data_IF_843482309370
#
_entry.id   IF_843482309370
#
_cell.length_a   1.000
_cell.length_b   1.000
_cell.length_c   1.000
_cell.angle_alpha   90.00
_cell.angle_beta   90.00
_cell.angle_gamma   90.00
#
_symmetry.space_group_name_H-M   'P 1'
#
loop_
_entity.id
_entity.type
_entity.pdbx_description
1 polymer ?
#
# COMPACT_ATOMS: atom_id res chain seq x y z
N UNK A 1 -37.49 28.92 -18.65
CA UNK A 1 -36.55 29.12 -17.31
C UNK A 1 -37.04 27.88 -16.48
N UNK A 2 -35.48 26.94 -16.74
CA UNK A 2 -35.51 26.03 -15.97
C UNK A 2 -33.52 25.74 -15.87
N UNK A 3 -32.91 26.77 -15.05
CA UNK A 3 -32.09 26.91 -15.24
C UNK A 3 -30.81 25.99 -14.16
N UNK A 4 -31.22 25.52 -13.43
CA UNK A 4 -30.96 24.57 -11.95
C UNK A 4 -31.23 23.08 -12.81
N UNK A 5 -30.43 22.68 -13.42
CA UNK A 5 -30.45 21.09 -13.86
C UNK A 5 -28.61 20.65 -13.71
N UNK A 6 -27.78 21.11 -13.75
CA UNK A 6 -26.32 20.25 -13.56
C UNK A 6 -25.96 19.11 -12.02
N UNK A 7 -26.17 18.35 -12.55
CA UNK A 7 -26.17 17.03 -11.46
C UNK A 7 -24.66 17.36 -11.35
N UNK A 8 -24.45 17.76 -9.98
CA UNK A 8 -23.26 17.73 -9.47
C UNK A 8 -22.42 16.03 -9.90
N UNK A 9 -21.53 15.83 -10.60
CA UNK A 9 -20.82 14.60 -10.74
C UNK A 9 -19.85 14.48 -9.29
N UNK A 10 -20.05 14.26 -8.03
CA UNK A 10 -19.27 14.16 -7.06
C UNK A 10 -18.75 12.72 -7.09
N UNK A 11 -17.24 13.33 -7.19
CA UNK A 11 -15.98 12.67 -7.49
C UNK A 11 -16.28 11.97 -6.23
N UNK A 12 -15.16 11.38 -5.61
CA UNK A 12 -14.83 10.75 -4.67
C UNK A 12 -14.60 11.85 -3.43
N UNK A 13 -15.53 11.89 -1.96
CA UNK A 13 -15.41 12.80 -1.36
C UNK A 13 -13.82 12.72 -1.35
N UNK A 14 -13.32 14.60 -1.07
CA UNK A 14 -11.96 14.59 -0.68
C UNK A 14 -11.73 14.02 0.82
N UNK A 15 -12.91 14.41 1.44
CA UNK A 15 -12.37 13.53 2.96
C UNK A 15 -12.30 11.43 2.74
N UNK A 16 -13.17 11.25 2.03
CA UNK A 16 -12.70 9.99 1.92
C UNK A 16 -11.71 9.30 1.43
N UNK A 17 -11.02 10.26 0.13
CA UNK A 17 -9.68 9.99 -0.07
C UNK A 17 -8.33 10.19 0.91
N UNK A 18 -8.55 11.47 1.46
CA UNK A 18 -7.45 11.86 2.51
C UNK A 18 -7.79 10.22 3.74
N UNK A 19 -8.38 10.30 4.44
CA UNK A 19 -8.86 9.01 5.28
C UNK A 19 -8.46 7.96 4.91
N UNK A 20 -8.65 7.33 3.28
CA UNK A 20 -8.00 6.28 2.92
C UNK A 20 -5.93 6.49 3.16
N UNK A 21 -5.81 7.57 2.77
CA UNK A 21 -4.64 7.85 2.40
C UNK A 21 -4.02 7.36 3.55
N UNK A 22 -4.64 8.10 4.98
CA UNK A 22 -4.03 8.24 6.13
C UNK A 22 -4.18 6.93 6.87
N UNK A 23 -5.19 6.07 6.29
CA UNK A 23 -5.12 4.86 6.78
C UNK A 23 -4.24 3.57 6.49
N UNK A 24 -3.82 4.31 4.81
CA UNK A 24 -2.66 3.12 4.23
C UNK A 24 -0.91 3.32 4.89
N UNK A 25 -1.03 5.08 5.55
CA UNK A 25 0.11 5.41 6.13
C UNK A 25 0.34 4.60 7.55
N UNK A 26 -0.71 4.50 8.13
CA UNK A 26 -1.05 4.10 9.56
C UNK A 26 -0.19 2.49 9.46
N UNK A 27 -1.15 1.80 8.27
CA UNK A 27 -0.93 0.60 8.21
C UNK A 27 0.50 0.24 7.86
N UNK A 28 1.41 0.66 7.32
CA UNK A 28 2.53 0.78 6.45
C UNK A 28 3.49 1.17 8.06
N UNK A 29 3.31 1.98 9.18
CA UNK A 29 4.34 2.94 10.43
C UNK A 29 3.85 1.43 11.07
N UNK A 30 2.94 0.68 10.97
CA UNK A 30 2.58 -0.36 12.31
C UNK A 30 3.69 -2.02 11.79
N UNK A 31 3.37 -1.95 10.37
CA UNK A 31 4.14 -3.34 9.65
C UNK A 31 5.79 -2.91 9.61
N UNK A 32 6.08 -1.78 9.24
CA UNK A 32 7.70 -1.36 9.74
C UNK A 32 8.03 -1.88 10.96
N UNK A 33 7.11 -1.28 11.67
CA UNK A 33 7.63 -1.21 13.23
C UNK A 33 8.14 -2.81 13.81
N UNK A 34 6.87 -3.17 13.48
CA UNK A 34 6.82 -4.97 13.92
C UNK A 34 7.85 -5.47 13.28
N UNK A 35 8.19 -5.50 11.49
CA UNK A 35 9.05 -6.15 11.11
C UNK A 35 10.43 -6.15 11.86
N UNK A 36 10.76 -4.88 11.39
CA UNK A 36 12.02 -4.56 11.52
C UNK A 36 12.86 -4.08 13.44
N UNK A 37 11.41 -4.40 14.45
CA UNK A 37 11.55 -5.06 15.61
C UNK A 37 12.29 -6.72 15.68
N UNK A 38 11.07 -7.66 14.69
CA UNK A 38 11.52 -9.13 14.78
C UNK A 38 12.89 -9.20 14.38
N UNK A 39 13.13 -8.42 13.62
CA UNK A 39 14.52 -8.78 12.65
C UNK A 39 15.80 -7.83 13.41
N UNK A 40 15.34 -7.03 14.34
CA UNK A 40 16.79 -6.65 14.52
C UNK A 40 16.91 -6.52 16.02
N UNK A 41 16.19 -7.03 16.55
CA UNK A 41 16.22 -7.41 18.01
C UNK A 41 17.39 -8.22 18.15
N UNK A 42 18.13 -7.94 19.58
CA UNK A 42 19.25 -8.58 19.57
C UNK A 42 18.60 -9.42 20.91
N UNK A 43 19.77 -9.76 21.80
CA UNK A 43 19.10 -10.27 23.41
C UNK A 43 19.10 -8.88 24.19
N UNK A 44 18.02 -9.30 24.53
CA UNK A 44 17.27 -8.13 26.06
C UNK A 44 18.66 -8.31 26.66
N UNK A 45 19.72 -7.79 27.02
CA UNK A 45 20.46 -7.28 27.53
C UNK A 45 20.78 -5.98 28.51
N UNK A 46 20.62 -5.03 27.78
CA UNK A 46 20.19 -3.72 28.08
C UNK A 46 18.80 -2.79 27.47
N UNK A 47 18.71 -1.53 28.73
CA UNK A 47 17.46 -1.25 27.95
C UNK A 47 17.38 -0.34 26.91
N UNK A 48 18.44 -0.10 26.59
CA UNK A 48 18.70 1.36 25.36
C UNK A 48 19.30 0.24 24.21
N UNK A 49 18.98 0.94 22.89
CA UNK A 49 19.58 0.01 21.84
C UNK A 49 20.98 0.65 21.62
N UNK A 50 21.73 -0.80 20.98
CA UNK A 50 23.09 -0.36 20.71
C UNK A 50 23.19 0.08 19.43
N UNK A 51 24.62 0.32 19.05
CA UNK A 51 25.09 0.86 17.96
C UNK A 51 24.34 -0.15 16.71
N UNK A 52 24.78 -1.42 17.18
CA UNK A 52 24.18 -2.67 15.87
C UNK A 52 22.82 -2.58 15.68
N UNK A 53 21.61 -2.64 16.67
CA UNK A 53 20.36 -2.67 16.70
C UNK A 53 20.65 -1.13 16.01
N UNK A 54 20.87 -0.22 16.54
CA UNK A 54 20.31 0.88 16.01
C UNK A 54 20.68 1.20 14.33
N UNK A 55 21.99 0.65 13.93
CA UNK A 55 22.30 0.89 12.72
C UNK A 55 21.44 -0.74 11.54
N UNK A 56 21.39 -1.38 12.36
CA UNK A 56 20.11 -2.71 11.83
C UNK A 56 18.72 -2.16 11.18
N UNK A 57 18.50 -1.11 12.36
CA UNK A 57 16.96 -0.74 12.10
C UNK A 57 16.97 0.35 11.09
N UNK A 58 18.00 1.22 10.59
CA UNK A 58 18.12 2.17 9.41
C UNK A 58 18.20 1.10 8.60
N UNK A 59 18.80 0.12 8.60
CA UNK A 59 19.03 -0.93 7.01
C UNK A 59 17.71 -1.70 6.74
N UNK A 60 17.10 -1.91 7.63
CA UNK A 60 15.73 -2.37 8.06
C UNK A 60 15.04 -1.60 7.06
N UNK A 61 14.88 -0.23 7.46
CA UNK A 61 13.81 0.24 7.37
C UNK A 61 13.77 0.71 5.91
N UNK A 62 14.96 0.99 5.26
CA UNK A 62 15.17 1.34 3.58
C UNK A 62 15.05 -0.01 2.81
N UNK A 63 15.33 -1.10 3.01
CA UNK A 63 15.19 -2.52 2.94
C UNK A 63 14.07 -2.55 2.78
N UNK A 64 13.24 -2.66 3.94
CA UNK A 64 11.29 -2.77 3.71
C UNK A 64 10.75 -1.57 2.60
N UNK A 65 11.50 -0.37 2.64
CA UNK A 65 10.80 0.48 1.62
C UNK A 65 10.85 0.18 0.19
N UNK A 66 12.52 -0.43 -0.32
CA UNK A 66 12.65 -1.05 -1.39
C UNK A 66 11.73 -2.51 -2.03
N UNK A 67 11.45 -3.17 -0.88
CA UNK A 67 10.37 -4.20 -1.16
C UNK A 67 9.09 -3.87 -1.28
N UNK A 68 8.62 -3.08 -0.80
CA UNK A 68 7.39 -2.41 -0.70
C UNK A 68 7.22 -1.87 -2.04
N UNK A 69 7.91 -0.98 -2.73
CA UNK A 69 8.20 -0.41 -4.18
C UNK A 69 8.34 -1.75 -5.27
N UNK A 70 8.90 -2.39 -5.29
CA UNK A 70 9.48 -4.16 -5.57
C UNK A 70 7.71 -4.52 -5.79
N UNK A 71 7.21 -4.98 -4.65
CA UNK A 71 5.65 -5.17 -4.40
C UNK A 71 4.69 -4.79 -5.08
N UNK A 72 4.53 -3.28 -5.07
CA UNK A 72 3.70 -2.46 -6.14
C UNK A 72 4.19 -2.63 -7.51
N UNK A 73 5.32 -2.43 -8.28
CA UNK A 73 5.51 -3.07 -9.30
C UNK A 73 5.11 -4.49 -9.50
N UNK A 74 5.05 -5.27 -8.99
CA UNK A 74 4.92 -6.86 -9.37
C UNK A 74 3.39 -6.87 -9.51
N UNK A 75 2.45 -6.06 -8.65
CA UNK A 75 1.19 -6.39 -8.10
C UNK A 75 0.12 -5.33 -9.12
N UNK A 76 1.17 -4.22 -9.64
CA UNK A 76 0.59 -3.68 -10.80
C UNK A 76 0.73 -4.60 -12.39
N UNK A 77 1.50 -5.10 -12.46
CA UNK A 77 1.45 -6.36 -13.52
C UNK A 77 0.72 -7.24 -13.70
N UNK A 78 0.62 -7.34 -12.48
CA UNK A 78 -0.71 -9.36 -12.32
C UNK A 78 -2.08 -8.06 -12.25
N UNK A 79 -2.06 -7.04 -12.21
CA UNK A 79 -3.83 -6.73 -12.23
C UNK A 79 -3.81 -6.12 -13.66
N UNK A 80 -2.68 -5.48 -14.71
CA UNK A 80 -3.27 -5.56 -15.66
C UNK A 80 -3.33 -6.87 -16.51
N UNK A 81 -2.75 -7.83 -16.32
CA UNK A 81 -2.75 -9.26 -16.28
C UNK A 81 -4.30 -9.91 -16.48
N UNK A 82 -4.39 -9.43 -15.33
CA UNK A 82 -6.09 -9.95 -14.63
C UNK A 82 -7.43 -9.49 -15.74
N UNK A 83 -6.71 -7.33 -15.79
CA UNK A 83 -7.70 -7.46 -16.72
C UNK A 83 -8.16 -7.92 -18.03
N UNK A 84 -7.01 -7.72 -18.46
CA UNK A 84 -6.65 -8.84 -19.96
C UNK A 84 -7.63 -9.89 -19.83
N UNK A 85 -7.26 -10.95 -19.01
CA UNK A 85 -8.30 -12.19 -19.13
C UNK A 85 -9.61 -11.93 -18.58
N UNK A 86 -10.18 -11.07 -17.71
CA UNK A 86 -11.77 -10.41 -17.68
C UNK A 86 -11.97 -10.04 -18.92
N UNK A 87 -11.47 -9.24 -19.43
CA UNK A 87 -12.15 -8.71 -21.01
C UNK A 87 -12.02 -9.82 -22.22
N UNK A 88 -11.25 -10.61 -22.19
CA UNK A 88 -11.57 -11.87 -23.30
C UNK A 88 -12.08 -12.75 -22.31
N UNK A 89 -12.71 -12.82 -20.94
CA UNK A 89 -13.68 -13.59 -20.57
C UNK A 89 -15.19 -13.03 -20.92
N UNK A 90 -14.98 -11.76 -20.62
CA UNK A 90 -16.91 -11.10 -21.29
C UNK A 90 -17.02 -10.86 -22.68
N UNK A 91 -16.00 -11.13 -23.43
CA UNK A 91 -16.12 -10.81 -24.62
C UNK A 91 -16.94 -12.60 -25.50
N UNK A 92 -16.28 -13.57 -24.82
CA UNK A 92 -16.87 -15.12 -25.32
C UNK A 92 -18.58 -14.96 -24.36
N UNK A 93 -18.68 -14.34 -23.44
CA UNK A 93 -20.41 -14.25 -22.56
C UNK A 93 -21.12 -13.61 -23.91
N UNK A 94 -20.97 -12.56 -24.61
CA UNK A 94 -21.99 -11.85 -25.18
C UNK A 94 -21.72 -12.09 -26.46
N UNK A 95 -20.80 -13.74 -27.00
CA UNK A 95 -21.08 -14.33 -28.31
C UNK A 95 -22.32 -15.98 -28.22
N UNK A 96 -23.34 -16.00 -27.15
CA UNK A 96 -24.11 -16.65 -27.29
C UNK A 96 -25.87 -15.83 -27.52
#
# INVERSE_FOLDING_TARGET
MSWFGGGEQQGPDPLFVAKTEIEMYNDLFVKIGATCFDKCRSRFKEPDLNIGEQSCIDRCTSKYMEAQERIGEVMQRINQQQQQQQQAMQGIQQGK
#
